data_IF_466863541548
#
_entry.id   IF_466863541548
#
_cell.length_a   1.000
_cell.length_b   1.000
_cell.length_c   1.000
_cell.angle_alpha   90.00
_cell.angle_beta   90.00
_cell.angle_gamma   90.00
#
_symmetry.space_group_name_H-M   'P 1'
#
loop_
_entity.id
_entity.type
_entity.pdbx_description
1 polymer ?
#
# COMPACT_ATOMS: atom_id res chain seq x y z
N UNK A 1 16.56 75.08 -26.42
CA UNK A 1 16.00 74.76 -25.07
C UNK A 1 15.94 73.38 -24.88
N UNK A 2 16.69 73.04 -23.84
CA UNK A 2 16.98 71.28 -23.70
C UNK A 2 16.76 71.13 -21.90
N UNK A 3 15.75 70.39 -21.39
CA UNK A 3 15.96 69.98 -20.17
C UNK A 3 16.28 68.86 -19.70
N UNK A 4 17.30 68.90 -19.57
CA UNK A 4 18.35 67.56 -18.80
C UNK A 4 17.96 67.47 -17.15
N UNK A 5 16.86 66.34 -16.97
CA UNK A 5 16.48 66.08 -15.97
C UNK A 5 17.67 65.55 -15.31
N UNK A 6 17.97 66.02 -13.97
CA UNK A 6 18.78 65.90 -12.96
C UNK A 6 18.02 64.25 -12.30
N UNK A 7 18.63 62.89 -12.20
CA UNK A 7 18.11 62.22 -11.42
C UNK A 7 19.27 62.02 -9.86
N UNK A 8 18.56 62.48 -8.89
CA UNK A 8 19.01 62.56 -7.97
C UNK A 8 20.09 61.49 -7.48
N UNK A 9 21.01 61.28 -7.18
CA UNK A 9 22.17 60.23 -6.83
C UNK A 9 21.44 59.21 -5.64
N UNK A 10 20.19 59.70 -4.70
CA UNK A 10 20.11 59.17 -3.94
C UNK A 10 19.72 57.37 -4.13
N UNK A 11 18.76 57.76 -5.06
CA UNK A 11 18.18 56.32 -5.52
C UNK A 11 19.06 54.90 -5.82
N UNK A 12 19.94 54.67 -6.38
CA UNK A 12 21.00 54.01 -6.33
C UNK A 12 21.60 53.28 -5.42
N UNK A 13 21.96 53.69 -4.54
CA UNK A 13 22.74 53.26 -3.06
C UNK A 13 21.62 52.64 -2.35
N UNK A 14 19.94 52.70 -2.38
CA UNK A 14 19.20 52.16 -1.61
C UNK A 14 18.92 50.31 -2.45
N UNK A 15 19.13 50.03 -3.65
CA UNK A 15 19.13 49.23 -4.57
C UNK A 15 20.37 48.12 -4.32
N UNK A 16 21.90 49.00 -4.20
CA UNK A 16 22.93 48.15 -3.92
C UNK A 16 22.99 47.24 -2.30
N UNK A 17 21.80 47.69 -1.36
CA UNK A 17 21.96 47.01 0.20
C UNK A 17 20.87 45.82 0.10
N UNK A 18 20.24 45.97 -0.97
CA UNK A 18 19.21 44.71 -0.85
C UNK A 18 19.75 43.39 -1.62
N UNK A 19 21.29 43.23 -2.42
CA UNK A 19 20.89 42.63 -2.98
C UNK A 19 22.18 41.37 -2.06
N UNK A 20 22.68 42.26 -1.03
CA UNK A 20 24.16 41.87 -0.14
C UNK A 20 23.65 40.93 0.89
N UNK A 21 21.89 41.05 1.39
CA UNK A 21 21.56 40.37 2.65
C UNK A 21 21.13 38.78 1.64
N UNK A 22 21.17 38.79 0.58
CA UNK A 22 20.28 37.59 -0.03
C UNK A 22 21.67 36.43 -0.27
N UNK A 23 23.14 36.99 -0.84
CA UNK A 23 24.14 36.15 -0.68
C UNK A 23 25.00 35.53 0.51
N UNK A 24 24.68 36.21 1.98
CA UNK A 24 25.40 35.74 3.05
C UNK A 24 24.39 34.15 3.89
N UNK A 25 23.82 34.35 3.42
CA UNK A 25 23.03 33.02 3.89
C UNK A 25 23.13 31.77 3.17
N UNK A 26 23.24 31.91 1.85
CA UNK A 26 24.20 30.71 1.01
C UNK A 26 25.60 30.11 1.38
N UNK A 27 26.32 30.62 1.91
CA UNK A 27 27.83 30.05 2.70
C UNK A 27 27.97 29.94 3.74
N UNK A 28 26.92 29.67 4.89
CA UNK A 28 26.63 29.08 6.19
C UNK A 28 26.43 27.64 5.91
N UNK A 29 25.66 27.32 4.82
CA UNK A 29 25.35 25.76 4.85
C UNK A 29 26.39 24.91 4.29
N UNK A 30 27.51 25.16 3.86
CA UNK A 30 28.56 23.94 3.19
C UNK A 30 29.48 24.13 3.93
N UNK A 31 29.75 24.02 5.53
CA UNK A 31 30.66 24.29 6.59
C UNK A 31 31.04 23.00 7.45
N UNK A 32 29.82 22.20 7.19
CA UNK A 32 29.76 20.54 8.08
C UNK A 32 29.91 19.54 6.96
N UNK A 33 30.60 19.52 6.15
CA UNK A 33 31.28 18.01 5.86
C UNK A 33 33.20 18.44 6.56
N UNK A 34 33.33 17.22 7.03
CA UNK A 34 34.79 16.49 7.88
C UNK A 34 35.09 17.44 8.90
N UNK A 35 34.63 16.16 10.26
CA UNK A 35 35.71 15.50 10.81
C UNK A 35 34.56 14.23 11.41
N UNK A 36 34.63 13.20 11.00
CA UNK A 36 35.87 11.95 11.14
C UNK A 36 36.08 12.43 13.13
N UNK A 37 35.82 11.05 13.79
CA UNK A 37 36.19 9.74 14.22
C UNK A 37 35.86 8.97 15.22
N UNK A 38 35.82 8.08 15.46
CA UNK A 38 35.57 7.17 16.88
C UNK A 38 34.22 6.36 16.75
N UNK A 39 34.98 4.85 16.78
CA UNK A 39 33.99 3.35 16.45
C UNK A 39 33.82 3.74 18.15
N UNK A 40 32.22 2.66 17.68
CA UNK A 40 31.84 1.67 18.87
C UNK A 40 30.67 1.83 19.84
N UNK A 41 30.07 0.63 19.82
CA UNK A 41 30.13 -0.66 19.30
C UNK A 41 28.35 -1.43 18.82
N UNK A 42 28.23 -2.57 18.18
CA UNK A 42 26.93 -3.22 18.51
C UNK A 42 26.19 -3.07 19.34
N UNK A 43 25.09 -3.19 18.81
CA UNK A 43 23.43 -3.46 19.41
C UNK A 43 22.41 -4.15 18.62
N UNK A 44 22.60 -5.08 18.38
CA UNK A 44 21.29 -5.83 17.23
C UNK A 44 20.72 -4.93 16.45
N UNK A 45 20.93 -5.88 15.54
CA UNK A 45 20.21 -6.19 14.81
C UNK A 45 18.74 -6.85 15.61
N UNK A 46 17.78 -5.86 15.96
CA UNK A 46 16.55 -6.56 15.98
C UNK A 46 15.74 -7.15 14.73
N UNK A 47 15.87 -8.10 14.49
CA UNK A 47 15.06 -8.99 14.36
C UNK A 47 13.78 -8.75 14.38
N UNK A 48 12.99 -8.01 13.44
CA UNK A 48 11.58 -7.30 13.53
C UNK A 48 10.96 -8.78 13.66
N UNK A 49 10.56 -8.43 15.46
CA UNK A 49 9.79 -10.15 15.40
C UNK A 49 8.40 -10.00 14.57
N UNK A 50 8.27 -10.23 13.26
CA UNK A 50 7.19 -10.63 12.43
C UNK A 50 6.20 -10.75 13.96
N UNK A 51 5.32 -9.45 13.73
CA UNK A 51 4.23 -9.76 14.61
C UNK A 51 3.65 -10.90 13.75
N UNK A 52 3.42 -12.03 14.71
CA UNK A 52 2.59 -13.31 14.16
C UNK A 52 0.96 -12.94 13.91
N UNK A 53 1.05 -13.08 11.76
CA UNK A 53 -0.07 -12.96 11.84
C UNK A 53 -1.64 -14.01 12.27
N UNK A 54 -2.28 -12.76 13.27
CA UNK A 54 -3.50 -14.01 13.80
C UNK A 54 -4.56 -13.81 12.36
N UNK A 55 -5.04 -15.41 11.75
CA UNK A 55 -6.23 -15.32 11.16
C UNK A 55 -6.93 -15.91 12.11
N UNK A 56 -7.67 -15.35 12.53
CA UNK A 56 -9.40 -16.06 13.28
C UNK A 56 -9.43 -17.46 12.39
N UNK A 57 -10.14 -18.02 13.06
CA UNK A 57 -11.20 -19.08 12.25
C UNK A 57 -12.30 -18.34 11.70
N UNK A 58 -12.90 -17.59 12.17
CA UNK A 58 -13.77 -16.80 11.04
C UNK A 58 -13.43 -15.84 10.08
N UNK A 59 -12.09 -15.81 10.05
CA UNK A 59 -11.80 -14.70 8.96
C UNK A 59 -11.84 -16.04 7.83
N UNK A 60 -10.89 -17.43 8.36
CA UNK A 60 -10.49 -18.35 7.84
C UNK A 60 -12.06 -19.08 7.27
N UNK A 61 -12.88 -18.93 7.84
CA UNK A 61 -14.23 -19.33 7.07
C UNK A 61 -14.72 -18.66 6.32
N UNK A 62 -14.59 -17.04 6.32
CA UNK A 62 -15.00 -16.41 5.31
C UNK A 62 -14.26 -16.60 4.43
N UNK A 63 -13.20 -16.29 4.44
CA UNK A 63 -12.04 -16.67 2.97
C UNK A 63 -12.30 -17.55 2.30
N UNK A 64 -12.69 -19.11 2.74
CA UNK A 64 -12.91 -20.09 2.54
C UNK A 64 -14.27 -20.32 1.87
N UNK A 65 -15.06 -19.68 2.01
CA UNK A 65 -16.18 -19.15 1.55
C UNK A 65 -16.23 -18.54 0.15
N UNK A 66 -15.38 -17.43 0.32
CA UNK A 66 -15.22 -16.28 -0.45
C UNK A 66 -14.43 -16.89 -1.82
N UNK A 67 -13.12 -17.86 -1.74
CA UNK A 67 -12.54 -18.56 -2.54
C UNK A 67 -13.01 -19.66 -3.08
N UNK A 68 -14.02 -20.44 -2.56
CA UNK A 68 -14.75 -21.83 -2.77
C UNK A 68 -15.97 -20.58 -4.19
N UNK A 69 -16.67 -19.55 -4.00
CA UNK A 69 -17.21 -19.10 -4.65
C UNK A 69 -16.78 -18.28 -5.98
N UNK A 70 -15.60 -17.99 -5.70
CA UNK A 70 -14.80 -17.11 -6.77
C UNK A 70 -13.66 -17.98 -7.95
N UNK A 71 -12.83 -18.94 -6.98
CA UNK A 71 -11.84 -19.30 -7.61
C UNK A 71 -12.52 -20.03 -9.32
N UNK A 72 -13.29 -20.06 -9.96
CA UNK A 72 -13.75 -20.45 -11.24
C UNK A 72 -13.78 -21.55 -11.71
N UNK A 73 -13.34 -21.92 -12.40
CA UNK A 73 -12.99 -23.37 -12.79
C UNK A 73 -11.78 -24.09 -12.04
N UNK A 74 -11.11 -23.67 -11.54
CA UNK A 74 -10.34 -24.14 -11.04
C UNK A 74 -10.73 -24.85 -9.13
N UNK A 75 -11.70 -24.36 -9.14
CA UNK A 75 -12.05 -25.35 -7.89
C UNK A 75 -11.40 -26.55 -7.03
N UNK A 76 -11.39 -27.54 -8.13
CA UNK A 76 -10.68 -28.86 -7.74
C UNK A 76 -8.55 -28.66 -7.16
N UNK A 77 -8.35 -27.42 -7.90
CA UNK A 77 -6.86 -26.89 -7.26
C UNK A 77 -6.70 -26.30 -6.11
N UNK A 78 -5.19 -26.49 -5.18
CA UNK A 78 -5.23 -26.06 -3.96
C UNK A 78 -5.33 -24.16 -4.37
N UNK A 79 -5.60 -23.41 -3.58
CA UNK A 79 -5.85 -21.95 -3.66
C UNK A 79 -4.62 -21.35 -2.56
N UNK A 80 -3.81 -20.91 -2.73
CA UNK A 80 -2.44 -20.40 -1.80
C UNK A 80 -2.67 -19.02 -1.45
N UNK A 81 -2.93 -18.54 -0.41
CA UNK A 81 -3.15 -17.31 -0.04
C UNK A 81 -2.32 -16.21 1.23
N UNK A 82 -1.84 -16.01 0.87
CA UNK A 82 -0.44 -15.38 1.70
C UNK A 82 -0.27 -14.06 2.29
N UNK A 83 -0.77 -14.45 4.00
CA UNK A 83 -1.37 -13.16 4.34
C UNK A 83 -0.47 -12.38 5.41
N UNK A 84 -0.11 -10.68 5.72
CA UNK A 84 1.07 -10.34 5.55
C UNK A 84 0.38 -9.35 6.56
N UNK A 85 0.66 -8.65 7.91
CA UNK A 85 0.49 -7.62 8.59
C UNK A 85 1.27 -6.38 7.87
N UNK A 86 0.55 -5.13 7.36
CA UNK A 86 1.53 -4.34 7.04
C UNK A 86 1.00 -2.87 7.75
N UNK A 87 1.79 -2.19 7.69
CA UNK A 87 1.75 -1.01 8.50
C UNK A 87 1.70 0.04 7.39
N UNK A 88 0.37 0.95 6.82
CA UNK A 88 0.10 1.93 6.35
C UNK A 88 0.49 3.28 6.61
N UNK A 89 0.67 4.12 5.51
CA UNK A 89 1.15 5.64 5.78
C UNK A 89 1.01 6.27 7.42
N UNK A 90 -0.78 5.87 7.35
CA UNK A 90 -0.97 6.22 8.54
C UNK A 90 -0.32 5.68 9.75
N UNK A 91 0.18 4.87 9.98
CA UNK A 91 1.11 4.16 11.04
C UNK A 91 -0.03 3.47 11.34
N UNK A 92 -1.11 2.91 10.82
CA UNK A 92 -1.88 1.66 11.13
C UNK A 92 -1.57 -0.04 10.75
N UNK A 93 -1.41 -1.10 11.24
CA UNK A 93 -1.30 -2.38 10.64
C UNK A 93 -2.64 -2.65 10.17
N UNK A 94 -2.34 -2.54 8.73
CA UNK A 94 -3.68 -3.28 8.19
C UNK A 94 -3.07 -4.86 7.53
N UNK A 95 -4.34 -5.79 7.29
CA UNK A 95 -4.08 -7.31 6.88
C UNK A 95 -4.21 -6.80 5.39
N UNK A 96 -3.37 -7.90 4.64
CA UNK A 96 -3.90 -7.81 3.27
C UNK A 96 -3.66 -9.14 2.82
N UNK A 97 -3.84 -9.89 2.06
CA UNK A 97 -4.02 -10.76 1.57
C UNK A 97 -3.13 -11.13 -0.17
N UNK A 98 -2.44 -11.97 -0.51
CA UNK A 98 -2.23 -12.01 -1.81
C UNK A 98 -2.78 -13.63 -2.41
N UNK A 99 -3.54 -13.41 -3.19
CA UNK A 99 -4.11 -14.85 -3.75
C UNK A 99 -3.66 -15.10 -4.94
N UNK A 100 -2.91 -16.19 -4.81
CA UNK A 100 -1.93 -15.96 -5.71
C UNK A 100 -2.43 -16.75 -7.41
N UNK A 101 -3.26 -17.82 -7.62
CA UNK A 101 -4.28 -18.07 -8.42
C UNK A 101 -4.96 -17.28 -8.95
N UNK A 102 -5.70 -16.22 -8.27
CA UNK A 102 -6.85 -15.52 -8.79
C UNK A 102 -5.87 -13.77 -9.13
N UNK A 103 -4.46 -13.74 -8.45
CA UNK A 103 -3.58 -12.52 -9.17
C UNK A 103 -4.29 -11.47 -8.65
N UNK A 104 -4.93 -11.52 -7.42
CA UNK A 104 -5.39 -10.27 -6.31
C UNK A 104 -4.86 -10.22 -5.17
N UNK A 105 -5.05 -8.98 -4.55
CA UNK A 105 -4.99 -8.71 -3.31
C UNK A 105 -6.15 -8.59 -2.38
N UNK A 106 -5.92 -8.74 -1.48
CA UNK A 106 -7.64 -8.80 -0.67
C UNK A 106 -7.61 -8.15 0.84
N UNK A 107 -8.18 -7.31 1.42
CA UNK A 107 -8.38 -6.33 2.47
C UNK A 107 -9.01 -7.27 3.43
N UNK A 108 -7.75 -7.97 4.39
CA UNK A 108 -8.74 -9.10 5.21
C UNK A 108 -9.77 -8.30 6.12
N UNK A 109 -9.21 -7.20 6.67
CA UNK A 109 -10.07 -6.08 7.50
C UNK A 109 -11.83 -6.67 7.27
N UNK A 110 -12.16 -6.72 5.88
CA UNK A 110 -13.78 -7.52 5.71
C UNK A 110 -14.00 -8.74 5.39
N UNK A 111 -13.15 -9.36 5.96
CA UNK A 111 -13.45 -10.58 6.07
C UNK A 111 -13.52 -11.48 7.56
N UNK A 112 -14.55 -10.75 8.72
CA UNK A 112 -14.27 -10.81 9.44
C UNK A 112 -15.09 -11.85 10.24
N UNK A 113 -16.21 -12.20 9.13
CA UNK A 113 -17.57 -13.73 9.10
C UNK A 113 -17.44 -14.18 7.98
N UNK A 114 -18.57 -14.90 7.84
CA UNK A 114 -18.99 -15.63 6.86
C UNK A 114 -19.69 -14.90 6.77
N UNK A 115 -20.51 -14.52 4.92
CA UNK A 115 -21.64 -13.74 4.73
C UNK A 115 -22.59 -14.36 3.67
N UNK A 116 -23.63 -13.69 3.36
CA UNK A 116 -24.73 -14.38 2.61
C UNK A 116 -24.31 -14.10 1.05
N UNK A 117 -24.98 -14.66 -0.05
CA UNK A 117 -24.41 -14.61 -1.43
C UNK A 117 -24.23 -12.41 -1.67
N UNK A 118 -24.88 -12.10 -1.14
CA UNK A 118 -24.98 -10.42 -1.74
C UNK A 118 -23.75 -9.72 -1.26
N UNK A 119 -23.38 -9.98 0.52
CA UNK A 119 -21.90 -10.24 0.99
C UNK A 119 -20.72 -10.63 0.13
N UNK A 120 -20.90 -11.68 -0.40
CA UNK A 120 -19.62 -12.22 -0.94
C UNK A 120 -19.37 -11.10 -2.73
N UNK A 121 -20.05 -10.91 -3.25
CA UNK A 121 -20.11 -9.94 -4.09
C UNK A 121 -20.00 -8.61 -3.77
N UNK A 122 -20.05 -8.32 -3.08
CA UNK A 122 -19.75 -6.96 -1.98
C UNK A 122 -18.20 -6.92 -1.69
N UNK A 123 -17.66 -7.89 -1.68
CA UNK A 123 -16.44 -8.47 -1.13
C UNK A 123 -15.46 -8.26 -2.27
N UNK A 124 -16.41 -8.91 -3.55
CA UNK A 124 -15.24 -9.11 -4.70
C UNK A 124 -15.13 -7.82 -5.25
N UNK A 125 -16.02 -7.12 -5.34
CA UNK A 125 -15.93 -5.68 -5.86
C UNK A 125 -15.38 -4.71 -5.13
N UNK A 126 -14.95 -4.24 -4.13
CA UNK A 126 -14.84 -3.88 -2.77
C UNK A 126 -13.41 -3.78 -1.77
N UNK A 127 -13.46 -5.55 -1.59
CA UNK A 127 -12.35 -5.70 -0.88
C UNK A 127 -11.72 -6.75 -1.59
N UNK A 128 -11.14 -6.94 -2.73
CA UNK A 128 -10.56 -7.14 -3.83
C UNK A 128 -9.94 -6.09 -4.89
N UNK A 129 -8.43 -5.81 -4.72
CA UNK A 129 -8.11 -5.40 -6.30
C UNK A 129 -7.26 -6.68 -7.10
N UNK A 130 -8.10 -6.60 -8.17
CA UNK A 130 -7.59 -7.29 -9.06
C UNK A 130 -6.46 -6.68 -9.97
N UNK A 131 -5.36 -7.58 -9.94
CA UNK A 131 -3.84 -6.87 -10.17
C UNK A 131 -4.06 -6.66 -11.60
N UNK A 132 -4.86 -7.58 -12.46
CA UNK A 132 -4.74 -6.93 -14.15
C UNK A 132 -5.45 -6.02 -14.27
N UNK A 133 -6.44 -5.41 -13.77
CA UNK A 133 -7.29 -4.67 -14.25
C UNK A 133 -7.56 -3.31 -12.78
N UNK A 134 -6.99 -3.91 -11.99
CA UNK A 134 -7.20 -2.07 -10.45
C UNK A 134 -5.59 -1.88 -10.68
N UNK A 135 -4.94 -2.16 -11.29
CA UNK A 135 -3.29 -1.82 -11.12
C UNK A 135 -2.90 -0.52 -12.29
N UNK A 136 -2.36 0.48 -11.73
CA UNK A 136 -2.42 1.40 -12.75
C UNK A 136 -0.43 1.63 -12.45
N UNK A 137 0.40 2.66 -13.76
CA UNK A 137 1.74 2.80 -13.37
C UNK A 137 1.96 3.65 -12.21
N UNK A 138 1.56 5.01 -12.33
CA UNK A 138 1.52 6.31 -11.57
C UNK A 138 0.48 7.04 -10.54
N UNK A 139 0.27 7.60 -10.32
CA UNK A 139 -0.81 8.46 -9.38
C UNK A 139 -1.76 9.13 -10.28
N UNK A 140 -0.76 9.55 -11.47
CA UNK A 140 -1.56 10.68 -12.01
C UNK A 140 -2.69 10.01 -13.09
N UNK A 141 -2.52 8.10 -13.18
CA UNK A 141 -3.27 7.60 -13.93
C UNK A 141 -4.89 7.20 -12.98
N UNK A 142 -4.60 7.47 -11.89
CA UNK A 142 -5.65 6.85 -11.13
C UNK A 142 -6.68 8.20 -11.05
N UNK A 143 -6.22 9.13 -11.80
CA UNK A 143 -7.62 10.10 -12.17
C UNK A 143 -8.41 10.52 -11.36
N UNK A 144 -9.01 10.04 -9.77
CA UNK A 144 -9.66 10.67 -8.59
C UNK A 144 -10.39 9.10 -8.66
N UNK A 145 -10.35 7.93 -9.72
CA UNK A 145 -10.48 6.68 -8.75
C UNK A 145 -10.24 6.01 -7.11
N UNK A 146 -11.15 5.88 -7.13
CA UNK A 146 -11.38 5.04 -5.66
C UNK A 146 -11.07 3.92 -5.86
N UNK A 147 -10.82 3.17 -7.08
CA UNK A 147 -10.87 1.64 -6.73
C UNK A 147 -9.27 1.15 -7.45
N UNK A 148 -8.51 1.94 -7.85
CA UNK A 148 -7.37 1.52 -8.43
C UNK A 148 -6.10 1.80 -7.75
N UNK A 149 -4.64 1.30 -8.06
CA UNK A 149 -4.07 1.84 -6.90
C UNK A 149 -2.81 1.78 -7.78
N UNK A 150 -1.40 2.21 -7.08
CA UNK A 150 -0.32 2.05 -8.10
C UNK A 150 0.14 0.64 -7.88
N UNK A 151 1.31 0.90 -9.05
CA UNK A 151 2.13 -1.05 -9.47
C UNK A 151 2.91 -0.96 -8.15
N UNK A 152 3.94 0.86 -7.45
CA UNK A 152 4.29 0.47 -7.04
C UNK A 152 3.64 -0.01 -5.17
N UNK A 153 2.50 0.32 -4.87
CA UNK A 153 2.05 -0.08 -3.99
C UNK A 153 1.44 -1.64 -4.04
N UNK A 154 1.00 -1.87 -4.92
CA UNK A 154 0.57 -3.52 -4.88
C UNK A 154 1.75 -4.77 -4.84
N UNK A 155 3.12 -3.86 -5.37
CA UNK A 155 4.25 -4.80 -5.22
C UNK A 155 4.71 -5.02 -4.15
N UNK A 156 4.82 -3.90 -3.25
CA UNK A 156 4.87 -3.52 -1.89
C UNK A 156 4.32 -4.85 -0.96
N UNK A 157 2.69 -4.92 -1.34
CA UNK A 157 2.26 -5.58 -0.49
C UNK A 157 2.45 -7.06 -1.34
N UNK A 158 2.41 -7.10 -2.37
CA UNK A 158 2.37 -8.92 -3.15
C UNK A 158 4.03 -9.11 -2.20
N UNK A 159 5.40 -8.48 -2.47
CA UNK A 159 6.36 -8.88 -2.11
C UNK A 159 6.05 -9.01 -0.09
N UNK A 160 5.66 -8.42 0.45
CA UNK A 160 5.59 -8.46 1.77
C UNK A 160 4.96 -9.34 2.31
N UNK A 161 3.54 -9.96 1.51
CA UNK A 161 2.67 -11.20 1.53
C UNK A 161 3.75 -12.12 1.26
N UNK A 162 4.54 -12.54 0.40
CA UNK A 162 5.37 -13.63 -0.11
C UNK A 162 6.68 -13.93 1.19
N UNK A 163 7.16 -12.45 1.50
CA UNK A 163 8.50 -12.98 2.18
C UNK A 163 8.20 -13.14 3.72
N UNK A 164 7.03 -12.07 4.25
CA UNK A 164 7.17 -12.95 5.83
C UNK A 164 5.83 -12.84 5.91
N UNK A 165 4.93 -13.34 5.21
CA UNK A 165 3.03 -13.63 5.42
C UNK A 165 3.56 -15.04 5.74
N UNK A 166 2.12 -15.41 6.38
CA UNK A 166 1.46 -16.75 6.56
C UNK A 166 1.01 -17.28 5.20
N UNK A 167 1.20 -18.47 4.85
CA UNK A 167 0.63 -18.94 3.67
C UNK A 167 -0.41 -19.92 4.55
N UNK A 168 -2.16 -19.63 3.85
CA UNK A 168 -3.18 -20.65 4.09
C UNK A 168 -3.17 -21.12 2.87
N UNK A 169 -3.32 -22.78 2.47
CA UNK A 169 -3.90 -23.22 1.74
C UNK A 169 -5.03 -23.54 1.45
N UNK A 170 -5.83 -23.17 0.75
CA UNK A 170 -7.52 -23.25 0.49
C UNK A 170 -7.71 -24.72 -0.96
N UNK A 171 -9.20 -25.19 -0.44
CA UNK A 171 -9.34 -25.92 -1.34
C UNK A 171 -11.04 -25.72 -1.88
N UNK A 172 -11.07 -24.72 -2.78
CA UNK A 172 -12.65 -23.97 -3.15
C UNK A 172 -13.38 -25.98 -2.90
N UNK A 173 -14.19 -25.24 -2.49
CA UNK A 173 -15.31 -26.15 -2.82
C UNK A 173 -16.33 -26.34 -3.32
N UNK A 174 -17.05 -27.56 -3.89
CA UNK A 174 -17.99 -27.03 -4.76
C UNK A 174 -19.24 -26.63 -4.39
N UNK A 175 -20.21 -25.52 -5.23
CA UNK A 175 -20.90 -25.21 -4.38
C UNK A 175 -22.27 -26.01 -3.90
N UNK A 176 -22.57 -26.25 -3.07
CA UNK A 176 -23.59 -26.99 -2.87
C UNK A 176 -24.91 -26.63 -3.74
N UNK A 177 -25.57 -27.20 -4.46
CA UNK A 177 -26.74 -27.10 -5.22
C UNK A 177 -27.77 -26.99 -3.97
N UNK A 178 -28.52 -25.67 -3.89
CA UNK A 178 -30.03 -25.40 -2.75
C UNK A 178 -30.71 -26.31 -3.79
N UNK A 179 -31.00 -26.57 -4.78
CA UNK A 179 -31.68 -27.57 -5.33
C UNK A 179 -32.03 -29.02 -5.33
N UNK A 180 -31.42 -29.44 -4.38
CA UNK A 180 -31.01 -30.99 -3.68
C UNK A 180 -32.09 -31.16 -2.69
N UNK A 181 -32.56 -30.02 -1.90
CA UNK A 181 -33.56 -30.05 -1.00
C UNK A 181 -34.90 -29.50 -1.53
N UNK A 182 -35.21 -30.68 -2.08
CA UNK A 182 -37.05 -30.23 -1.89
C UNK A 182 -37.15 -31.21 -0.64
N UNK A 183 -37.68 -30.26 0.40
CA UNK A 183 -38.93 -31.48 1.16
C UNK A 183 -39.80 -32.44 0.41
N UNK A 184 -39.62 -33.80 0.54
CA UNK A 184 -41.37 -34.13 0.12
C UNK A 184 -42.37 -34.09 1.06
#
# INVERSE_FOLDING_TARGET
>A
MITVMSISFQNFMLLQRQLISRTLICLALSAHCLFAEAAQPDKSEQVAVSQAVVVTREMRAALQQFVSHYAGNAKAKPQHIYIASIKTETGENALYAYWKEDQSILLMNFFTQAVEEEGLSWLHHKARVDLKTGVVATEAEMSGSNYLVTKAWADNIIQACRERGQVLVLKAMPRRNKSALKPH
#
